data_IF_265922276205
#
_entry.id   IF_265922276205
#
_cell.length_a   1.000
_cell.length_b   1.000
_cell.length_c   1.000
_cell.angle_alpha   90.00
_cell.angle_beta   90.00
_cell.angle_gamma   90.00
#
_symmetry.space_group_name_H-M   'P 1'
#
loop_
_entity.id
_entity.type
_entity.pdbx_description
1 polymer ?
#
# COMPACT_ATOMS: atom_id res chain seq x y z
N UNK A 1 -32.49 29.47 -16.53
CA UNK A 1 -31.33 29.72 -15.70
C UNK A 1 -30.19 29.19 -15.48
N UNK A 2 -29.24 29.74 -14.91
CA UNK A 2 -27.89 29.79 -15.33
C UNK A 2 -26.92 28.53 -14.40
N UNK A 3 -26.75 27.30 -14.75
CA UNK A 3 -25.90 26.57 -13.84
C UNK A 3 -24.38 27.19 -13.88
N UNK A 4 -23.56 27.12 -13.21
CA UNK A 4 -21.93 27.74 -13.17
C UNK A 4 -21.55 26.81 -13.76
N UNK A 5 -20.49 27.04 -15.35
CA UNK A 5 -19.55 26.13 -15.77
C UNK A 5 -18.34 25.26 -15.01
N UNK A 6 -18.42 25.86 -13.67
CA UNK A 6 -17.40 25.97 -12.71
C UNK A 6 -17.23 24.28 -12.10
N UNK A 7 -18.50 23.95 -12.12
CA UNK A 7 -18.70 22.29 -11.64
C UNK A 7 -18.48 21.48 -12.68
N UNK A 8 -19.03 21.02 -13.80
CA UNK A 8 -18.24 20.61 -15.55
C UNK A 8 -17.05 20.25 -14.90
N UNK A 9 -15.92 20.87 -15.02
CA UNK A 9 -14.60 20.76 -15.03
C UNK A 9 -14.01 20.38 -14.16
N UNK A 10 -14.35 19.61 -12.65
CA UNK A 10 -14.05 19.26 -11.62
C UNK A 10 -14.15 17.80 -11.99
N UNK A 11 -15.16 17.36 -13.00
CA UNK A 11 -15.82 15.91 -12.84
C UNK A 11 -14.90 14.79 -13.66
N UNK A 12 -14.22 15.87 -14.74
CA UNK A 12 -13.17 15.29 -15.63
C UNK A 12 -11.93 14.48 -15.41
N UNK A 13 -11.63 14.86 -14.22
CA UNK A 13 -10.37 14.55 -13.72
C UNK A 13 -10.35 12.96 -13.22
N UNK A 14 -11.27 12.47 -12.87
CA UNK A 14 -11.68 11.46 -11.95
C UNK A 14 -11.99 10.36 -12.84
N UNK A 15 -11.41 9.24 -13.51
CA UNK A 15 -11.73 8.34 -14.49
C UNK A 15 -12.56 7.51 -13.62
N UNK A 16 -13.63 7.87 -13.15
CA UNK A 16 -15.20 6.98 -12.68
C UNK A 16 -15.27 5.56 -13.82
N UNK A 17 -15.42 4.58 -13.20
CA UNK A 17 -15.90 3.82 -14.44
C UNK A 17 -16.86 3.54 -14.64
N UNK A 18 -17.90 3.60 -15.91
CA UNK A 18 -18.50 3.82 -16.45
C UNK A 18 -19.66 2.98 -16.11
N UNK A 19 -19.64 2.26 -14.82
CA UNK A 19 -20.97 1.53 -14.72
C UNK A 19 -21.34 2.28 -13.81
N UNK A 20 -20.75 3.26 -12.69
CA UNK A 20 -21.61 4.14 -12.25
C UNK A 20 -22.17 5.32 -12.49
N UNK A 21 -22.17 5.99 -13.79
CA UNK A 21 -22.57 6.83 -14.66
C UNK A 21 -24.36 6.11 -14.61
N UNK A 22 -24.28 5.00 -15.33
CA UNK A 22 -25.77 4.38 -15.49
C UNK A 22 -26.67 4.42 -14.59
N UNK A 23 -26.61 4.33 -13.09
CA UNK A 23 -27.27 4.44 -12.09
C UNK A 23 -27.79 5.70 -11.66
N UNK A 24 -27.83 7.16 -12.26
CA UNK A 24 -27.72 8.61 -11.76
C UNK A 24 -29.03 8.98 -12.62
N UNK A 25 -29.67 8.20 -13.86
CA UNK A 25 -31.19 8.51 -14.11
C UNK A 25 -31.99 8.57 -13.98
N UNK A 26 -32.40 7.81 -12.54
CA UNK A 26 -33.50 7.70 -11.83
C UNK A 26 -33.88 8.06 -10.66
N UNK A 27 -34.80 8.78 -10.48
CA UNK A 27 -34.88 9.83 -9.04
C UNK A 27 -35.24 8.31 -7.83
N UNK A 28 -34.81 8.18 -7.06
CA UNK A 28 -34.67 7.72 -5.68
C UNK A 28 -33.09 7.88 -5.15
N UNK A 29 -33.75 8.78 -4.70
CA UNK A 29 -32.26 9.83 -3.61
C UNK A 29 -31.79 9.07 -2.73
N UNK A 30 -32.55 7.78 -1.76
CA UNK A 30 -31.67 7.18 -0.50
C UNK A 30 -30.67 6.42 -0.88
N UNK A 31 -31.52 5.23 -1.96
CA UNK A 31 -30.77 3.97 -2.43
C UNK A 31 -28.79 4.11 -2.63
N UNK A 32 -28.81 5.87 -3.65
CA UNK A 32 -27.56 5.75 -4.53
C UNK A 32 -26.74 6.09 -3.40
N UNK A 33 -26.88 7.06 -1.78
CA UNK A 33 -26.23 7.20 -0.85
C UNK A 33 -25.97 6.03 -0.05
N UNK A 34 -26.51 5.25 0.01
CA UNK A 34 -26.06 3.95 1.03
C UNK A 34 -25.00 3.09 0.36
N UNK A 35 -25.59 3.18 -1.22
CA UNK A 35 -24.58 2.52 -1.79
C UNK A 35 -23.05 3.18 -1.91
N UNK A 36 -22.99 4.16 -1.99
CA UNK A 36 -21.80 5.10 -1.84
C UNK A 36 -21.08 4.99 -0.36
N UNK A 37 -22.03 4.86 0.40
CA UNK A 37 -21.14 4.73 1.68
C UNK A 37 -21.25 3.44 2.18
N UNK A 38 -21.81 2.51 1.73
CA UNK A 38 -20.93 1.04 1.99
C UNK A 38 -20.12 0.53 0.83
N UNK A 39 -20.18 1.20 -0.14
CA UNK A 39 -18.77 1.37 -0.98
C UNK A 39 -17.65 1.90 -0.70
N UNK A 40 -17.65 3.37 -0.02
CA UNK A 40 -16.81 3.57 0.60
C UNK A 40 -16.28 2.67 2.26
N UNK A 41 -17.07 2.49 2.84
CA UNK A 41 -16.94 1.61 4.01
C UNK A 41 -16.36 0.18 3.63
N UNK A 42 -16.60 0.08 2.10
CA UNK A 42 -16.18 -1.52 1.83
C UNK A 42 -14.14 -1.07 1.51
N UNK A 43 -14.22 0.18 0.69
CA UNK A 43 -12.90 0.69 0.66
C UNK A 43 -11.87 0.89 1.86
N UNK A 44 -12.46 1.12 2.92
CA UNK A 44 -11.83 1.70 4.13
C UNK A 44 -11.25 0.70 5.29
N UNK A 45 -11.36 -1.24 4.36
CA UNK A 45 -10.68 -1.59 5.12
C UNK A 45 -8.96 -1.48 5.29
N UNK A 46 -8.79 -0.46 6.28
CA UNK A 46 -7.35 -0.55 6.24
C UNK A 46 -6.77 -2.05 6.86
N UNK A 47 -6.06 -2.75 5.97
CA UNK A 47 -4.88 -4.04 6.33
C UNK A 47 -3.72 -3.18 7.20
N UNK A 48 -3.85 -4.06 8.50
CA UNK A 48 -3.22 -3.60 9.49
C UNK A 48 -1.81 -3.47 9.37
N UNK A 49 -0.99 -3.15 9.66
CA UNK A 49 0.43 -3.28 9.36
C UNK A 49 0.78 -4.85 10.02
N UNK A 50 1.23 -5.50 9.02
CA UNK A 50 1.96 -7.17 9.51
C UNK A 50 3.79 -7.23 9.58
N UNK A 51 3.76 -7.00 11.07
CA UNK A 51 5.49 -7.21 11.19
C UNK A 51 6.00 -8.47 10.28
N UNK A 52 6.97 -7.34 9.69
CA UNK A 52 7.89 -8.79 8.23
C UNK A 52 9.35 -9.08 9.61
N UNK A 53 9.86 -8.49 10.45
CA UNK A 53 10.95 -8.72 10.77
C UNK A 53 12.08 -7.32 10.95
N UNK A 54 13.15 -7.79 11.24
CA UNK A 54 14.59 -6.67 11.63
C UNK A 54 15.22 -6.82 10.80
N UNK A 55 15.98 -5.41 10.06
CA UNK A 55 16.94 -5.20 9.02
C UNK A 55 18.38 -5.77 10.22
N UNK A 56 18.91 -7.18 9.28
CA UNK A 56 20.18 -7.79 9.91
C UNK A 56 21.44 -6.76 9.08
N UNK A 57 21.35 -6.33 7.78
CA UNK A 57 22.42 -5.91 6.94
C UNK A 57 21.61 -4.74 6.03
N UNK A 58 22.48 -3.85 5.39
CA UNK A 58 22.23 -2.76 4.54
C UNK A 58 23.10 -3.16 3.72
N UNK A 59 23.30 -3.04 2.36
CA UNK A 59 24.46 -3.09 1.26
C UNK A 59 23.31 -1.96 0.13
N UNK A 60 24.25 -1.13 -0.76
CA UNK A 60 23.62 -1.00 -1.64
C UNK A 60 22.33 -0.17 -1.53
N UNK A 61 21.17 -0.08 -2.55
CA UNK A 61 20.05 -0.36 -2.22
C UNK A 61 18.85 -1.39 -1.97
N UNK A 62 19.76 -2.26 -0.88
CA UNK A 62 19.12 -3.83 -1.13
C UNK A 62 19.31 -3.82 0.90
N UNK A 63 17.63 -4.61 1.29
CA UNK A 63 18.37 -5.26 2.70
C UNK A 63 18.05 -6.32 2.89
N UNK A 64 18.75 -7.23 3.84
CA UNK A 64 18.63 -8.07 4.57
C UNK A 64 17.69 -8.23 5.49
N UNK A 65 16.49 -9.02 5.91
CA UNK A 65 16.02 -8.54 6.98
C UNK A 65 15.70 -10.20 7.51
N UNK A 66 15.89 -10.29 8.75
CA UNK A 66 15.38 -11.47 9.54
C UNK A 66 14.06 -11.60 9.81
N UNK A 67 13.21 -12.45 9.13
CA UNK A 67 12.01 -12.71 9.74
C UNK A 67 11.61 -13.05 10.81
N UNK A 68 10.58 -13.39 10.95
CA UNK A 68 9.60 -13.85 12.41
C UNK A 68 9.37 -15.00 11.90
N UNK A 69 8.67 -15.35 12.76
CA UNK A 69 7.38 -16.51 12.24
C UNK A 69 6.41 -16.10 11.54
N UNK A 70 6.00 -15.64 10.00
CA UNK A 70 5.54 -15.38 9.03
C UNK A 70 5.12 -16.06 8.36
N UNK A 71 4.07 -16.62 7.75
CA UNK A 71 3.79 -17.31 6.79
C UNK A 71 3.96 -16.19 5.46
N UNK A 72 5.14 -16.96 4.86
CA UNK A 72 5.88 -16.16 3.43
C UNK A 72 4.77 -16.04 2.14
N UNK A 73 3.77 -16.89 2.30
CA UNK A 73 2.62 -17.06 1.23
C UNK A 73 2.47 -15.35 0.62
N UNK A 74 2.57 -14.98 -0.55
CA UNK A 74 2.53 -13.63 -0.96
C UNK A 74 3.11 -13.00 -0.60
N UNK A 75 4.25 -12.73 -0.36
CA UNK A 75 5.22 -11.99 0.31
C UNK A 75 6.43 -11.35 -0.97
N UNK A 76 6.12 -11.69 -2.32
CA UNK A 76 6.99 -11.42 -3.03
C UNK A 76 6.32 -10.21 -3.72
N UNK A 77 7.53 -9.27 -4.48
CA UNK A 77 6.56 -8.14 -4.94
C UNK A 77 5.73 -7.20 -3.48
N UNK A 78 5.65 -7.31 -2.70
CA UNK A 78 5.25 -6.86 -1.19
C UNK A 78 5.57 -5.47 -0.81
N UNK A 79 5.08 -4.80 -0.88
CA UNK A 79 5.30 -3.17 -0.36
C UNK A 79 5.81 -2.90 1.18
N UNK A 80 7.36 -2.50 1.37
CA UNK A 80 7.95 -2.74 2.64
C UNK A 80 7.55 -1.15 2.90
N UNK A 81 7.53 -1.07 4.34
CA UNK A 81 7.07 0.28 4.68
C UNK A 81 7.94 0.26 6.15
N UNK A 82 8.49 1.22 6.96
CA UNK A 82 8.67 1.80 8.22
C UNK A 82 7.60 1.55 9.43
N UNK A 83 8.03 1.67 10.63
CA UNK A 83 7.32 1.90 11.74
C UNK A 83 6.15 3.33 11.42
N UNK A 84 7.06 4.56 10.63
CA UNK A 84 6.24 5.44 10.68
C UNK A 84 5.20 5.16 9.28
N UNK A 85 4.76 4.28 8.76
CA UNK A 85 4.42 4.17 7.55
C UNK A 85 4.92 4.64 5.95
N UNK A 86 6.30 4.57 6.13
CA UNK A 86 6.95 5.45 5.10
C UNK A 86 7.19 3.96 4.07
N UNK A 87 6.85 4.05 3.06
CA UNK A 87 7.31 3.23 2.06
C UNK A 87 8.93 2.86 1.71
N UNK A 88 9.42 1.99 2.10
CA UNK A 88 11.04 1.31 1.50
C UNK A 88 11.45 1.18 0.73
N UNK A 89 10.40 0.02 0.02
CA UNK A 89 10.85 -0.65 -1.31
C UNK A 89 10.02 -1.85 -1.02
N UNK A 90 10.27 -2.85 -2.07
CA UNK A 90 9.93 -4.38 -2.42
C UNK A 90 10.39 -5.75 -1.80
N UNK A 91 9.71 -6.53 -1.64
CA UNK A 91 10.68 -8.07 -1.54
C UNK A 91 10.31 -8.18 -2.79
N UNK A 92 11.86 -8.66 -3.01
CA UNK A 92 12.46 -9.63 -3.95
C UNK A 92 12.87 -11.11 -3.74
N UNK A 93 13.20 -11.59 -2.86
CA UNK A 93 13.35 -12.64 -2.50
C UNK A 93 13.13 -12.85 -0.52
N UNK A 94 13.26 -13.98 -0.73
CA UNK A 94 13.12 -15.09 0.80
C UNK A 94 13.37 -16.54 0.54
N UNK A 95 14.45 -16.49 1.65
CA UNK A 95 15.43 -17.62 1.18
C UNK A 95 15.94 -18.17 3.07
N UNK A 96 16.63 -18.82 3.09
CA UNK A 96 16.80 -19.74 4.44
C UNK A 96 16.03 -20.68 4.98
N UNK A 97 15.97 -20.55 6.44
CA UNK A 97 14.98 -21.66 6.96
C UNK A 97 13.66 -21.34 6.72
N UNK A 98 12.64 -22.19 7.24
CA UNK A 98 11.83 -21.73 6.83
C UNK A 98 11.17 -21.73 7.81
N UNK A 99 11.56 -22.00 9.06
CA UNK A 99 10.78 -21.43 10.39
C UNK A 99 11.26 -20.00 10.95
N UNK A 100 12.59 -19.44 10.09
CA UNK A 100 12.73 -18.19 10.22
C UNK A 100 13.53 -17.75 9.22
N UNK A 101 13.22 -17.67 7.88
CA UNK A 101 14.06 -16.76 7.01
C UNK A 101 14.39 -15.52 7.07
N UNK A 102 15.50 -15.31 5.90
CA UNK A 102 15.52 -14.11 5.35
C UNK A 102 14.90 -13.82 4.83
N UNK A 103 14.82 -12.30 4.60
CA UNK A 103 13.97 -11.55 3.12
C UNK A 103 14.63 -10.71 2.63
N UNK A 104 14.92 -10.75 1.07
CA UNK A 104 15.53 -9.62 0.83
C UNK A 104 14.50 -8.72 -0.03
N UNK A 105 15.12 -7.31 0.46
CA UNK A 105 14.03 -6.07 0.01
C UNK A 105 15.14 -5.36 -0.67
N UNK A 106 14.52 -4.94 -1.90
CA UNK A 106 14.73 -3.97 -2.57
C UNK A 106 14.24 -2.37 -2.48
N UNK A 107 15.47 -1.41 -2.03
CA UNK A 107 15.13 -0.03 -1.81
C UNK A 107 14.31 0.75 -3.34
N UNK A 108 13.47 1.71 -2.92
CA UNK A 108 12.92 2.71 -4.06
C UNK A 108 14.11 3.62 -4.29
N UNK A 109 14.21 3.83 -5.63
CA UNK A 109 15.28 4.61 -6.33
C UNK A 109 14.89 6.03 -5.45
N UNK A 110 15.94 7.09 -5.66
CA UNK A 110 15.88 8.57 -5.14
C UNK A 110 16.03 8.37 -3.70
N UNK A 111 15.95 7.04 -2.64
CA UNK A 111 16.17 6.96 -1.17
C UNK A 111 17.63 7.78 -1.07
N UNK A 112 18.04 8.33 -0.55
CA UNK A 112 19.51 8.78 -0.24
C UNK A 112 20.30 7.70 0.79
N UNK A 113 21.11 7.16 0.90
CA UNK A 113 22.13 6.25 1.40
C UNK A 113 22.27 6.47 2.90
N UNK A 114 21.63 7.73 3.43
CA UNK A 114 21.86 8.07 4.28
C UNK A 114 21.13 7.22 5.62
N UNK A 115 20.00 7.49 4.42
CA UNK A 115 18.13 6.72 5.01
C UNK A 115 18.26 5.84 4.88
N UNK A 116 19.33 4.85 4.17
CA UNK A 116 18.79 3.64 3.90
C UNK A 116 19.36 2.64 4.69
N UNK A 117 20.79 3.52 5.26
CA UNK A 117 21.75 2.92 6.62
C UNK A 117 21.33 3.12 7.59
N UNK A 118 20.17 4.10 8.06
CA UNK A 118 19.42 4.57 9.10
C UNK A 118 18.08 3.10 9.50
N UNK A 119 18.22 2.64 8.15
CA UNK A 119 17.44 1.11 9.04
C UNK A 119 17.58 0.27 9.31
N UNK A 120 19.48 -0.24 9.45
CA UNK A 120 20.04 -1.12 10.20
C UNK A 120 19.58 -1.56 11.38
N UNK A 121 19.31 -2.99 12.35
CA UNK A 121 18.63 -2.60 13.14
C UNK A 121 17.00 -2.47 13.08
N UNK A 122 16.08 -1.65 12.31
CA UNK A 122 14.67 -1.55 12.70
C UNK A 122 13.87 -2.32 12.26
N UNK A 123 12.79 -2.31 12.78
CA UNK A 123 11.70 -3.26 12.04
C UNK A 123 11.18 -2.68 11.70
N UNK A 124 10.61 -3.45 10.39
CA UNK A 124 9.74 -3.41 9.19
C UNK A 124 8.67 -4.19 9.00
N UNK A 125 8.15 -3.55 8.07
CA UNK A 125 5.86 -3.85 7.96
C UNK A 125 6.02 -4.34 6.61
N UNK A 126 5.13 -4.75 6.52
CA UNK A 126 4.28 -5.22 5.15
C UNK A 126 2.99 -4.74 5.14
N UNK A 127 2.63 -4.09 3.87
CA UNK A 127 1.05 -4.05 3.52
C UNK A 127 -0.12 -5.15 3.04
#
# INVERSE_FOLDING_TARGET
MHFSSSIINLVSSFSIPSFIFVLSTHKNFPLTLYTIVLFLKLMTKRKGLRGLGTVLHVFDNKLIVKGSRIKVERLINSIVVTEEKRRIGKVYDIFGPVNQPYIGITVFEGTKEEEIKKLANKKIFVL
#
